data_IF_621686366628
#
_entry.id   IF_621686366628
#
_cell.length_a   1.000
_cell.length_b   1.000
_cell.length_c   1.000
_cell.angle_alpha   90.00
_cell.angle_beta   90.00
_cell.angle_gamma   90.00
#
_symmetry.space_group_name_H-M   'P 1'
#
loop_
_entity.id
_entity.type
_entity.pdbx_description
1 polymer ?
#
# COMPACT_ATOMS: atom_id res chain seq x y z
N UNK A 1 -6.13 -15.97 -28.57
CA UNK A 1 -5.38 -15.07 -28.59
C UNK A 1 -4.33 -15.11 -27.94
N UNK A 2 -3.02 -15.39 -27.52
CA UNK A 2 -2.22 -15.23 -26.51
C UNK A 2 -1.32 -13.78 -25.66
N UNK A 3 -2.12 -13.62 -24.67
CA UNK A 3 -1.41 -12.26 -24.31
C UNK A 3 -0.24 -12.49 -23.39
N UNK A 4 0.73 -11.80 -23.31
CA UNK A 4 1.41 -11.44 -22.18
C UNK A 4 0.70 -11.42 -20.71
N UNK A 5 0.48 -11.79 -19.49
CA UNK A 5 -0.27 -11.12 -18.41
C UNK A 5 0.47 -10.17 -17.68
N UNK A 6 0.16 -9.01 -17.50
CA UNK A 6 1.64 -8.64 -16.52
C UNK A 6 2.21 -8.90 -15.31
N UNK A 7 0.69 -9.55 -14.71
CA UNK A 7 1.05 -10.03 -13.33
C UNK A 7 2.40 -11.24 -12.85
N UNK A 8 2.25 -11.79 -14.19
CA UNK A 8 2.34 -13.54 -14.07
C UNK A 8 4.25 -13.37 -15.01
N UNK A 9 4.00 -12.53 -16.52
CA UNK A 9 4.81 -12.36 -17.01
C UNK A 9 4.61 -14.16 -17.99
N UNK A 10 3.92 -14.72 -17.88
CA UNK A 10 3.80 -15.91 -18.75
C UNK A 10 3.02 -15.77 -20.07
N UNK A 11 2.79 -16.41 -20.82
CA UNK A 11 1.54 -16.39 -22.16
C UNK A 11 0.96 -17.44 -21.77
N UNK A 12 -0.52 -17.42 -21.21
CA UNK A 12 -1.20 -18.61 -21.04
C UNK A 12 -2.42 -18.30 -22.20
N UNK A 13 -3.27 -19.39 -22.23
CA UNK A 13 -4.55 -19.08 -22.50
C UNK A 13 -5.43 -18.46 -21.76
N UNK A 14 -6.12 -16.96 -22.30
CA UNK A 14 -6.88 -16.76 -21.64
C UNK A 14 -8.56 -17.58 -21.64
N UNK A 15 -9.23 -17.86 -20.27
CA UNK A 15 -10.58 -17.91 -20.39
C UNK A 15 -11.38 -16.79 -19.95
N UNK A 16 -11.87 -16.83 -21.70
CA UNK A 16 -12.63 -15.14 -21.53
C UNK A 16 -14.37 -15.65 -21.46
N UNK A 17 -14.56 -15.26 -20.39
CA UNK A 17 -16.14 -15.32 -19.72
C UNK A 17 -16.49 -13.56 -19.87
N UNK A 18 -17.08 -13.70 -21.19
CA UNK A 18 -17.83 -12.62 -21.50
C UNK A 18 -19.32 -12.48 -20.95
N UNK A 19 -18.99 -11.93 -20.02
CA UNK A 19 -20.89 -11.65 -19.47
C UNK A 19 -20.50 -9.61 -19.19
N UNK A 20 -21.34 -9.77 -20.47
CA UNK A 20 -21.81 -8.37 -21.42
C UNK A 20 -22.63 -7.83 -20.30
N UNK A 21 -22.80 -6.69 -19.60
CA UNK A 21 -23.28 -5.49 -18.85
C UNK A 21 -23.51 -4.09 -19.36
N UNK A 22 -24.19 -3.96 -20.21
CA UNK A 22 -24.82 -2.51 -21.06
C UNK A 22 -23.59 -2.18 -21.85
N UNK A 23 -23.97 -1.14 -22.52
CA UNK A 23 -23.48 -0.35 -23.32
C UNK A 23 -21.88 -0.02 -23.33
N UNK A 24 -21.60 -0.16 -22.12
CA UNK A 24 -20.34 0.58 -21.65
C UNK A 24 -19.33 -1.11 -21.23
N UNK A 25 -19.40 -2.37 -22.23
CA UNK A 25 -19.24 -3.79 -22.00
C UNK A 25 -17.76 -3.40 -22.08
N UNK A 26 -16.95 -4.02 -20.79
CA UNK A 26 -15.18 -3.95 -20.37
C UNK A 26 -15.54 -5.86 -20.32
N UNK A 27 -15.01 -6.16 -20.72
CA UNK A 27 -14.42 -7.70 -20.90
C UNK A 27 -13.59 -7.86 -19.57
N UNK A 28 -13.95 -9.13 -18.84
CA UNK A 28 -13.13 -9.55 -17.38
C UNK A 28 -12.81 -10.28 -18.09
N UNK A 29 -11.01 -10.12 -18.06
CA UNK A 29 -10.34 -11.66 -18.40
C UNK A 29 -9.52 -12.01 -17.36
N UNK A 30 -9.55 -13.64 -16.75
CA UNK A 30 -8.83 -14.24 -16.03
C UNK A 30 -7.51 -15.17 -16.49
N UNK A 31 -6.56 -14.94 -15.64
CA UNK A 31 -5.40 -15.74 -16.16
C UNK A 31 -6.00 -16.50 -15.07
N UNK A 32 -5.38 -17.73 -16.02
CA UNK A 32 -5.46 -19.47 -15.30
C UNK A 32 -4.36 -19.44 -14.00
N UNK A 33 -3.34 -18.85 -14.52
CA UNK A 33 -2.15 -19.32 -13.48
C UNK A 33 -2.16 -18.66 -12.43
N UNK A 34 -2.51 -17.24 -12.48
CA UNK A 34 -2.46 -16.78 -11.12
C UNK A 34 -3.79 -16.25 -10.33
N UNK A 35 -5.04 -16.18 -11.41
CA UNK A 35 -6.18 -16.23 -10.95
C UNK A 35 -6.04 -13.90 -11.46
N UNK A 36 -5.21 -13.19 -11.81
CA UNK A 36 -5.46 -12.02 -11.66
C UNK A 36 -6.81 -11.83 -12.73
N UNK A 37 -7.44 -10.70 -12.98
CA UNK A 37 -8.49 -10.40 -13.48
C UNK A 37 -8.44 -8.75 -14.45
N UNK A 38 -8.04 -9.06 -15.66
CA UNK A 38 -7.50 -7.55 -16.24
C UNK A 38 -9.22 -6.82 -16.42
N UNK A 39 -9.52 -6.03 -16.82
CA UNK A 39 -10.46 -5.12 -17.51
C UNK A 39 -9.74 -4.77 -18.88
N UNK A 40 -10.20 -5.38 -20.03
CA UNK A 40 -10.28 -5.05 -21.11
C UNK A 40 -10.89 -4.14 -22.33
N UNK A 41 -10.72 -3.08 -22.76
CA UNK A 41 -11.91 -2.43 -23.32
C UNK A 41 -11.69 -2.85 -24.23
N UNK A 42 -13.79 -3.29 -24.53
CA UNK A 42 -13.78 -4.55 -26.09
C UNK A 42 -13.94 -2.90 -27.12
N UNK A 43 -12.53 -2.90 -27.75
CA UNK A 43 -12.26 -2.06 -28.72
C UNK A 43 -13.74 -2.15 -30.10
N UNK A 44 -14.46 -1.56 -30.14
CA UNK A 44 -15.35 -1.89 -31.16
C UNK A 44 -14.29 -2.38 -32.97
N UNK A 45 -14.61 -2.68 -33.47
CA UNK A 45 -13.63 -3.31 -34.58
C UNK A 45 -14.16 -1.82 -35.19
N UNK A 46 -12.98 -1.17 -35.97
CA UNK A 46 -13.19 -0.01 -36.29
C UNK A 46 -13.69 -0.17 -38.14
N UNK A 47 -14.55 0.41 -37.89
CA UNK A 47 -15.34 0.46 -39.66
C UNK A 47 -14.20 1.00 -40.30
N UNK A 48 -14.06 -0.19 -41.49
CA UNK A 48 -12.88 0.19 -42.44
C UNK A 48 -12.94 1.97 -43.36
N UNK A 49 -12.33 2.62 -42.38
CA UNK A 49 -11.98 3.97 -43.15
C UNK A 49 -10.91 4.00 -43.87
N UNK A 50 -10.95 3.81 -45.02
CA UNK A 50 -9.70 4.58 -45.27
C UNK A 50 -8.79 5.68 -45.03
N UNK A 51 -7.71 5.81 -45.25
CA UNK A 51 -6.97 6.58 -45.26
C UNK A 51 -5.40 6.69 -45.14
N UNK A 52 -4.70 7.20 -45.83
CA UNK A 52 -3.41 6.82 -46.30
C UNK A 52 -2.89 8.03 -45.92
N UNK A 53 -1.27 8.08 -45.52
CA UNK A 53 -0.55 9.20 -45.70
C UNK A 53 0.54 9.76 -44.69
N UNK A 54 1.66 9.64 -44.47
CA UNK A 54 2.41 10.68 -44.15
C UNK A 54 3.00 10.75 -42.47
N UNK A 55 4.39 10.83 -42.08
CA UNK A 55 5.03 11.37 -42.73
C UNK A 55 6.81 11.24 -42.15
N UNK A 56 7.60 10.95 -42.50
CA UNK A 56 8.69 10.41 -42.31
C UNK A 56 9.91 11.82 -42.02
N UNK A 57 10.84 11.39 -41.12
CA UNK A 57 11.69 12.55 -41.09
C UNK A 57 11.50 13.54 -39.85
N UNK A 58 12.77 13.76 -38.63
CA UNK A 58 13.46 14.61 -37.69
C UNK A 58 14.26 13.56 -37.33
N UNK A 59 15.58 13.77 -37.96
CA UNK A 59 17.20 13.48 -37.92
C UNK A 59 17.77 14.92 -36.96
N UNK A 60 17.61 14.68 -35.77
CA UNK A 60 18.42 16.07 -35.07
C UNK A 60 19.84 15.94 -34.53
N UNK A 61 20.79 16.12 -35.02
CA UNK A 61 22.09 15.91 -34.94
C UNK A 61 22.34 17.50 -34.00
N UNK A 62 23.15 17.09 -32.88
CA UNK A 62 24.04 18.35 -32.08
C UNK A 62 25.52 17.52 -31.92
N UNK A 63 26.36 18.04 -32.57
CA UNK A 63 27.50 18.26 -32.55
C UNK A 63 28.04 19.27 -30.93
N UNK A 64 28.58 19.12 -29.88
CA UNK A 64 29.05 19.53 -28.93
C UNK A 64 29.88 19.81 -28.43
N UNK A 65 31.44 19.78 -28.66
CA UNK A 65 32.52 19.79 -27.97
C UNK A 65 32.55 20.67 -26.09
N UNK A 66 33.24 20.30 -25.62
CA UNK A 66 34.89 21.07 -25.36
C UNK A 66 35.02 21.14 -23.78
N UNK A 67 36.31 20.76 -23.91
CA UNK A 67 37.40 20.93 -22.90
C UNK A 67 37.57 20.66 -21.76
N UNK A 68 38.71 19.88 -21.35
CA UNK A 68 39.65 20.16 -20.51
C UNK A 68 39.18 19.77 -18.94
N UNK A 69 40.02 18.84 -18.44
CA UNK A 69 40.72 18.63 -17.03
C UNK A 69 41.95 17.85 -17.28
N UNK A 70 42.28 18.81 -16.17
CA UNK A 70 43.91 18.84 -15.72
C UNK A 70 44.31 17.37 -15.39
N UNK A 71 45.48 17.08 -16.12
CA UNK A 71 46.63 16.14 -15.47
C UNK A 71 47.41 16.91 -14.13
N UNK A 72 46.77 16.42 -13.11
CA UNK A 72 47.36 16.16 -11.76
C UNK A 72 47.47 15.09 -11.18
N UNK A 73 49.25 15.07 -10.45
CA UNK A 73 50.11 13.90 -10.35
C UNK A 73 49.70 13.04 -9.69
N UNK A 74 49.54 11.90 -9.81
CA UNK A 74 50.18 10.57 -9.43
C UNK A 74 50.98 10.94 -7.84
N UNK A 75 49.71 10.49 -7.28
CA UNK A 75 50.46 9.74 -5.90
C UNK A 75 49.41 8.47 -5.86
N UNK A 76 50.10 7.64 -6.12
CA UNK A 76 49.84 6.12 -6.37
C UNK A 76 49.77 5.69 -4.96
N UNK A 77 48.42 5.97 -3.88
CA UNK A 77 48.44 5.11 -2.94
C UNK A 77 47.22 4.37 -3.26
N UNK A 78 47.95 3.11 -2.95
CA UNK A 78 47.63 1.44 -3.41
C UNK A 78 46.08 1.48 -3.22
N UNK A 79 45.62 1.62 -4.59
CA UNK A 79 44.26 0.95 -4.76
C UNK A 79 43.97 -0.36 -3.93
N UNK A 80 43.64 0.01 -2.74
CA UNK A 80 42.57 -1.16 -1.89
C UNK A 80 41.87 -1.27 -2.86
N UNK A 81 41.43 -2.56 -3.04
CA UNK A 81 39.97 -2.26 -3.91
C UNK A 81 38.66 -2.99 -2.42
N UNK A 82 38.18 -0.60 -2.57
CA UNK A 82 37.41 -0.66 -1.43
C UNK A 82 35.84 -1.26 -1.87
N UNK A 83 35.61 -2.67 -0.83
CA UNK A 83 35.00 -3.72 -0.76
C UNK A 83 33.75 -3.14 -0.81
N UNK A 84 32.73 -2.75 -1.99
CA UNK A 84 31.48 -1.84 -1.22
C UNK A 84 30.55 -2.55 -1.11
N UNK A 85 30.55 -1.67 0.62
CA UNK A 85 29.77 -2.64 1.56
C UNK A 85 28.23 -2.24 1.73
N UNK A 86 27.35 -3.08 1.49
CA UNK A 86 26.02 -2.89 1.47
C UNK A 86 25.20 -2.81 2.73
N UNK A 87 24.45 -2.26 2.68
CA UNK A 87 23.31 -2.05 3.85
C UNK A 87 22.36 -3.21 4.04
N UNK A 88 22.38 -3.57 5.35
CA UNK A 88 21.34 -4.85 5.35
C UNK A 88 20.19 -4.92 5.52
N UNK A 89 19.62 -3.41 6.12
CA UNK A 89 17.98 -3.23 5.73
C UNK A 89 17.59 -2.91 4.47
N UNK A 90 18.16 -1.75 3.88
CA UNK A 90 17.97 -1.55 2.21
C UNK A 90 18.95 -1.70 1.30
N UNK A 91 19.98 -2.64 1.61
CA UNK A 91 20.53 -2.64 0.51
C UNK A 91 21.49 -1.57 -0.77
N UNK A 92 21.34 -0.68 -0.07
CA UNK A 92 22.01 0.54 -0.69
C UNK A 92 23.60 0.51 -0.28
N UNK A 93 24.65 0.46 -1.33
CA UNK A 93 25.95 0.90 -1.56
C UNK A 93 26.09 1.75 -0.33
N UNK A 94 27.17 1.46 0.85
CA UNK A 94 27.53 2.60 1.32
C UNK A 94 28.77 2.86 1.78
N UNK A 95 29.89 1.89 1.24
CA UNK A 95 31.02 2.34 1.21
C UNK A 95 31.79 2.33 2.32
N UNK A 96 32.57 3.87 2.78
CA UNK A 96 33.37 3.91 3.82
C UNK A 96 31.98 5.24 4.62
N UNK A 97 31.27 5.09 4.53
CA UNK A 97 30.19 6.14 5.22
C UNK A 97 29.33 5.55 6.85
N UNK A 98 29.79 6.86 7.63
CA UNK A 98 28.79 6.47 8.89
C UNK A 98 27.80 5.90 8.65
N UNK A 99 26.90 6.16 7.98
CA UNK A 99 25.45 5.51 7.90
C UNK A 99 24.91 5.31 6.23
N UNK A 100 24.41 4.45 6.70
CA UNK A 100 23.68 4.30 5.19
C UNK A 100 22.90 5.55 4.53
N UNK A 101 22.91 5.51 3.26
CA UNK A 101 22.02 7.05 2.68
C UNK A 101 20.88 6.69 2.00
N UNK A 102 20.35 5.08 2.38
CA UNK A 102 18.94 4.97 1.82
C UNK A 102 18.06 5.09 3.20
N UNK A 103 18.49 4.42 4.45
CA UNK A 103 17.32 4.09 5.46
C UNK A 103 18.09 5.06 7.07
N UNK A 104 19.25 5.55 6.42
CA UNK A 104 20.06 6.25 7.92
C UNK A 104 20.47 5.05 8.67
N UNK A 105 20.71 3.98 8.73
CA UNK A 105 21.62 2.43 9.73
C UNK A 105 22.81 3.24 9.67
N UNK A 106 22.87 3.41 11.31
CA UNK A 106 24.45 3.60 11.13
C UNK A 106 25.60 2.49 11.32
N UNK A 107 26.86 2.43 10.34
CA UNK A 107 27.65 1.36 10.14
C UNK A 107 28.03 0.82 11.34
N UNK A 108 28.24 1.06 12.28
CA UNK A 108 28.66 0.64 13.78
C UNK A 108 27.13 -0.34 13.91
N UNK A 109 26.34 -0.16 13.50
CA UNK A 109 24.95 -0.84 13.95
C UNK A 109 24.92 -1.88 12.73
N UNK A 110 24.99 -1.78 11.81
CA UNK A 110 25.02 -2.95 10.79
C UNK A 110 24.86 -3.90 11.39
N UNK A 111 25.94 -4.75 11.64
CA UNK A 111 26.69 -5.61 11.70
C UNK A 111 25.74 -6.37 13.06
N UNK A 112 24.85 -5.92 14.14
CA UNK A 112 24.31 -6.22 15.61
C UNK A 112 22.98 -5.92 14.59
N UNK A 113 22.20 -5.60 13.37
CA UNK A 113 20.70 -5.75 13.08
C UNK A 113 20.83 -6.88 12.18
N UNK A 114 21.90 -7.15 11.64
CA UNK A 114 21.86 -8.70 10.84
C UNK A 114 21.96 -10.07 11.34
N UNK A 115 22.74 -9.78 12.83
CA UNK A 115 22.91 -10.78 13.58
C UNK A 115 21.30 -10.37 14.27
N UNK A 116 20.81 -10.22 14.80
CA UNK A 116 19.28 -9.46 15.68
C UNK A 116 18.67 -10.54 14.87
N UNK A 117 18.29 -10.04 13.60
CA UNK A 117 17.10 -10.23 12.62
C UNK A 117 17.77 -11.56 12.12
N UNK A 118 18.37 -12.41 11.99
CA UNK A 118 18.63 -13.40 11.74
C UNK A 118 18.42 -14.37 13.26
N UNK A 119 19.00 -14.50 14.53
CA UNK A 119 18.55 -14.87 15.49
C UNK A 119 17.20 -15.21 15.64
N UNK A 120 16.24 -14.22 15.81
CA UNK A 120 15.01 -14.28 15.44
C UNK A 120 14.09 -15.16 14.28
N UNK A 121 14.70 -15.38 13.46
CA UNK A 121 14.35 -16.28 11.93
C UNK A 121 14.17 -18.06 12.71
N UNK A 122 13.37 -18.80 12.50
CA UNK A 122 13.02 -19.96 12.59
C UNK A 122 13.81 -20.80 11.67
N UNK A 123 14.38 -22.00 12.36
CA UNK A 123 15.22 -22.92 11.62
C UNK A 123 14.30 -23.48 10.35
N UNK A 124 12.80 -23.26 9.89
CA UNK A 124 12.63 -24.08 8.98
C UNK A 124 13.23 -22.74 7.77
N UNK A 125 12.74 -21.75 8.24
CA UNK A 125 12.88 -20.57 7.23
C UNK A 125 14.29 -20.45 6.55
N UNK A 126 15.45 -20.70 7.95
CA UNK A 126 16.85 -21.02 7.59
C UNK A 126 17.16 -22.10 6.64
N UNK A 127 16.83 -23.23 7.19
CA UNK A 127 16.80 -24.57 6.24
C UNK A 127 15.97 -24.73 5.24
N UNK A 128 15.10 -23.75 4.83
CA UNK A 128 14.37 -23.91 3.27
C UNK A 128 15.31 -22.98 2.48
N UNK A 129 16.09 -21.98 2.37
CA UNK A 129 17.17 -21.50 2.24
C UNK A 129 18.30 -22.17 1.73
N UNK A 130 18.67 -22.82 2.73
CA UNK A 130 19.79 -23.89 2.17
C UNK A 130 19.86 -24.57 1.47
N UNK A 131 17.87 -25.29 1.66
CA UNK A 131 17.80 -26.13 0.16
C UNK A 131 17.76 -25.36 -0.98
N UNK A 132 17.74 -24.33 -1.07
CA UNK A 132 17.25 -23.30 -2.34
C UNK A 132 18.91 -23.43 -3.30
N UNK A 133 19.48 -23.01 -2.07
CA UNK A 133 20.91 -22.75 -2.47
C UNK A 133 21.87 -24.62 -3.07
N UNK A 134 21.22 -25.07 -2.19
CA UNK A 134 21.94 -26.46 -2.97
C UNK A 134 21.24 -26.89 -4.12
N UNK A 135 20.23 -26.48 -4.71
CA UNK A 135 19.49 -26.76 -5.82
C UNK A 135 19.08 -25.71 -6.37
N UNK A 136 19.76 -24.38 -6.85
CA UNK A 136 18.92 -23.10 -7.51
C UNK A 136 18.22 -23.35 -8.48
N UNK A 137 18.73 -24.35 -9.40
CA UNK A 137 17.95 -24.03 -10.53
C UNK A 137 16.37 -24.61 -10.11
N UNK A 138 15.94 -25.53 -8.91
CA UNK A 138 14.74 -25.81 -8.30
C UNK A 138 13.62 -25.16 -8.05
N UNK A 139 12.76 -24.66 -9.19
CA UNK A 139 11.64 -23.95 -8.96
C UNK A 139 11.10 -24.01 -7.41
N UNK A 140 10.30 -25.04 -7.17
CA UNK A 140 9.68 -25.86 -6.20
C UNK A 140 10.53 -25.45 -5.19
N UNK A 141 12.09 -25.37 -4.86
CA UNK A 141 12.76 -24.71 -3.65
C UNK A 141 12.03 -23.32 -3.10
N UNK A 142 12.68 -22.71 -4.35
CA UNK A 142 12.26 -21.34 -4.58
C UNK A 142 10.48 -21.12 -4.12
N UNK A 143 9.66 -22.24 -4.06
CA UNK A 143 8.34 -21.87 -3.96
C UNK A 143 8.42 -21.95 -2.12
N UNK A 144 8.44 -23.53 -1.90
CA UNK A 144 9.17 -23.38 -0.57
C UNK A 144 9.26 -22.43 0.57
N UNK A 145 10.69 -21.29 -0.06
CA UNK A 145 11.09 -20.85 0.74
C UNK A 145 10.27 -19.90 0.93
N UNK A 146 9.47 -18.91 -0.37
CA UNK A 146 8.45 -17.65 -0.37
C UNK A 146 7.60 -18.26 0.54
N UNK A 147 7.02 -19.23 0.80
CA UNK A 147 5.75 -19.97 1.68
C UNK A 147 6.21 -19.87 3.22
N UNK A 148 7.51 -20.05 3.20
CA UNK A 148 7.95 -20.33 4.75
C UNK A 148 8.26 -18.96 4.89
N UNK A 149 9.12 -18.07 4.22
CA UNK A 149 8.86 -16.32 4.58
C UNK A 149 8.31 -15.92 5.09
N UNK A 150 6.79 -15.87 3.85
CA UNK A 150 5.19 -15.74 4.43
C UNK A 150 4.95 -16.24 5.67
N UNK A 151 4.88 -17.29 5.96
CA UNK A 151 4.28 -17.84 7.39
C UNK A 151 4.95 -17.14 8.46
N UNK A 152 6.51 -16.57 8.46
CA UNK A 152 6.99 -16.50 9.23
C UNK A 152 7.34 -14.54 9.16
N UNK A 153 6.58 -14.21 8.51
CA UNK A 153 6.43 -12.48 7.96
C UNK A 153 7.53 -11.98 7.79
N UNK A 154 9.05 -12.35 7.26
CA UNK A 154 10.39 -12.22 6.64
C UNK A 154 10.49 -12.21 5.71
N UNK A 155 9.88 -11.42 5.24
CA UNK A 155 9.81 -10.99 3.76
C UNK A 155 11.26 -10.11 3.49
N UNK A 156 11.62 -9.23 4.29
CA UNK A 156 12.46 -8.03 4.07
C UNK A 156 13.90 -8.99 4.28
N UNK A 157 13.83 -9.79 5.21
CA UNK A 157 14.84 -11.15 5.20
C UNK A 157 15.60 -11.92 4.25
N UNK A 158 14.31 -12.39 3.28
CA UNK A 158 14.11 -13.27 2.04
C UNK A 158 14.51 -12.30 0.68
N UNK A 159 14.16 -10.94 0.58
CA UNK A 159 14.19 -10.21 -0.57
C UNK A 159 15.58 -10.03 -0.03
N UNK A 160 16.85 -9.64 0.80
CA UNK A 160 18.31 -10.02 1.62
C UNK A 160 18.63 -10.82 0.92
N UNK A 161 18.12 -12.05 0.63
CA UNK A 161 18.67 -13.23 0.08
C UNK A 161 18.91 -13.50 -1.05
N UNK A 162 18.02 -12.89 -2.01
CA UNK A 162 18.04 -13.13 -2.86
C UNK A 162 18.59 -11.98 -4.04
N UNK A 163 18.78 -10.85 -2.89
CA UNK A 163 20.09 -9.84 -3.69
C UNK A 163 21.44 -10.04 -3.22
N UNK A 164 21.65 -10.75 -2.70
CA UNK A 164 23.23 -11.46 -2.32
C UNK A 164 22.85 -12.51 -3.00
N UNK A 165 21.96 -13.77 -3.98
CA UNK A 165 21.98 -13.92 -4.94
C UNK A 165 22.32 -13.27 -6.47
N UNK A 166 21.82 -12.44 -6.54
CA UNK A 166 21.92 -11.53 -7.68
C UNK A 166 23.37 -10.50 -7.71
N UNK A 167 24.07 -10.25 -6.46
CA UNK A 167 25.24 -9.69 -6.88
C UNK A 167 26.23 -10.64 -6.57
N UNK A 168 26.09 -12.22 -6.05
CA UNK A 168 26.97 -13.50 -6.65
C UNK A 168 26.90 -13.83 -7.78
N UNK A 169 25.48 -13.64 -8.61
CA UNK A 169 25.62 -14.46 -10.17
C UNK A 169 24.90 -13.17 -10.53
N UNK A 170 25.79 -12.07 -11.42
CA UNK A 170 25.40 -11.35 -12.40
C UNK A 170 24.31 -11.73 -13.27
N UNK A 171 23.43 -11.31 -13.96
CA UNK A 171 22.74 -11.93 -14.95
C UNK A 171 21.41 -12.86 -14.73
N UNK A 172 21.71 -13.25 -13.48
CA UNK A 172 20.71 -14.37 -13.05
C UNK A 172 19.56 -14.12 -13.33
N UNK A 173 18.42 -14.48 -13.96
CA UNK A 173 17.10 -14.13 -14.58
C UNK A 173 15.91 -14.77 -13.64
N UNK A 174 16.83 -16.03 -12.92
CA UNK A 174 15.81 -16.87 -11.32
C UNK A 174 16.03 -15.59 -10.56
N UNK A 175 16.93 -15.16 -9.96
CA UNK A 175 16.96 -14.50 -8.60
C UNK A 175 16.11 -13.41 -9.27
N UNK A 176 15.91 -12.47 -10.05
CA UNK A 176 15.26 -11.71 -10.23
C UNK A 176 13.34 -11.77 -10.33
N UNK A 177 13.39 -13.30 -11.02
CA UNK A 177 11.96 -13.31 -10.82
C UNK A 177 11.58 -13.64 -9.67
N UNK A 178 12.57 -14.02 -8.63
CA UNK A 178 11.77 -14.30 -7.13
C UNK A 178 12.22 -13.38 -6.58
N UNK A 179 12.56 -12.45 -6.40
CA UNK A 179 12.99 -10.84 -5.98
C UNK A 179 11.54 -10.42 -6.13
N UNK A 180 11.12 -10.46 -7.54
CA UNK A 180 9.75 -9.43 -7.81
C UNK A 180 8.32 -10.58 -7.28
N UNK A 181 8.57 -11.58 -6.70
CA UNK A 181 7.48 -12.42 -6.56
C UNK A 181 7.65 -12.07 -4.86
N UNK A 182 8.49 -12.05 -4.03
CA UNK A 182 8.36 -11.86 -3.08
C UNK A 182 8.28 -10.44 -2.56
N UNK A 183 8.23 -9.63 -3.56
CA UNK A 183 7.41 -8.20 -3.73
C UNK A 183 6.20 -8.35 -3.46
N UNK A 184 6.08 -9.07 -4.43
CA UNK A 184 3.98 -8.97 -4.34
C UNK A 184 3.87 -9.46 -3.80
N UNK A 185 4.41 -10.88 -3.24
CA UNK A 185 3.99 -11.37 -2.33
C UNK A 185 4.09 -10.46 -0.33
N UNK A 186 4.92 -9.97 -0.39
CA UNK A 186 4.51 -8.67 0.84
C UNK A 186 3.68 -8.02 0.47
N UNK A 187 3.74 -6.67 -1.08
CA UNK A 187 2.49 -6.43 -0.79
C UNK A 187 1.03 -6.88 -0.87
N UNK A 188 1.00 -7.82 -1.40
CA UNK A 188 -0.01 -8.47 -1.03
C UNK A 188 -0.60 -8.76 0.57
N UNK A 189 0.70 -9.57 1.08
CA UNK A 189 0.26 -9.58 2.57
C UNK A 189 0.24 -8.49 3.40
N UNK A 190 0.66 -7.26 3.36
CA UNK A 190 0.73 -5.77 3.70
C UNK A 190 -0.89 -5.39 3.57
N UNK A 191 -1.45 -5.43 2.63
CA UNK A 191 -3.18 -5.17 2.00
C UNK A 191 -3.85 -6.33 2.75
N UNK A 192 -3.77 -7.48 2.81
CA UNK A 192 -4.76 -8.69 3.76
C UNK A 192 -4.63 -8.26 5.10
N UNK A 193 -3.75 -7.99 5.61
CA UNK A 193 -3.45 -7.26 6.83
C UNK A 193 -4.33 -5.65 7.30
N UNK A 194 -3.83 -5.35 6.54
CA UNK A 194 -4.47 -3.83 6.77
C UNK A 194 -6.38 -4.33 6.63
N UNK A 195 -7.08 -5.46 5.62
CA UNK A 195 -8.18 -5.76 5.79
C UNK A 195 -8.36 -6.46 6.76
N UNK A 196 -7.87 -7.17 7.27
CA UNK A 196 -7.96 -7.37 8.83
C UNK A 196 -8.11 -7.14 10.41
N UNK A 197 -7.33 -5.99 10.01
CA UNK A 197 -7.74 -4.80 11.07
C UNK A 197 -9.01 -4.12 11.27
N UNK A 198 -9.39 -3.85 10.00
CA UNK A 198 -10.63 -3.45 9.87
C UNK A 198 -12.12 -4.44 10.05
N UNK A 199 -12.00 -5.80 10.35
CA UNK A 199 -13.11 -6.34 10.74
C UNK A 199 -13.18 -6.46 11.89
N UNK A 200 -11.97 -6.69 12.95
CA UNK A 200 -11.78 -6.87 14.04
C UNK A 200 -12.28 -5.12 15.29
N UNK A 201 -12.39 -4.07 14.33
CA UNK A 201 -12.82 -2.62 15.11
C UNK A 201 -14.39 -3.31 14.95
N UNK A 202 -14.74 -4.15 15.17
CA UNK A 202 -16.29 -3.89 15.83
C UNK A 202 -16.54 -2.76 16.60
N UNK A 203 -17.04 -1.72 15.69
CA UNK A 203 -17.60 -0.50 16.20
C UNK A 203 -18.48 -0.06 17.01
N UNK A 204 -17.33 0.01 18.44
CA UNK A 204 -17.70 0.68 19.46
C UNK A 204 -19.50 -0.09 20.19
N UNK A 205 -19.49 -1.46 20.34
CA UNK A 205 -20.51 -1.58 21.16
C UNK A 205 -20.57 -1.07 22.58
N UNK A 206 -19.53 -0.78 23.14
CA UNK A 206 -19.12 -0.39 24.33
C UNK A 206 -19.73 1.13 23.90
N UNK A 207 -18.92 2.08 23.02
CA UNK A 207 -19.49 3.47 22.83
C UNK A 207 -21.34 3.90 22.49
N UNK A 208 -21.78 2.50 21.73
CA UNK A 208 -22.92 2.88 21.18
C UNK A 208 -23.93 2.41 22.67
N UNK A 209 -23.15 1.16 23.50
CA UNK A 209 -24.10 1.63 24.96
C UNK A 209 -23.85 2.87 25.57
N UNK A 210 -22.78 3.67 25.82
CA UNK A 210 -22.80 4.52 26.33
C UNK A 210 -23.37 5.64 25.81
N UNK A 211 -23.45 5.66 24.54
CA UNK A 211 -24.26 7.32 23.65
C UNK A 211 -25.97 6.65 24.40
N UNK A 212 -26.23 5.22 24.21
CA UNK A 212 -27.74 4.71 24.44
C UNK A 212 -27.95 5.39 25.88
N UNK A 213 -26.55 4.97 26.69
CA UNK A 213 -27.32 5.48 28.22
C UNK A 213 -27.61 7.06 28.47
N UNK A 214 -26.75 7.82 28.13
CA UNK A 214 -26.46 9.35 27.66
C UNK A 214 -27.89 9.79 27.30
N UNK A 215 -28.34 9.10 26.45
CA UNK A 215 -29.73 9.84 25.86
C UNK A 215 -30.76 9.47 26.60
N UNK A 216 -30.57 8.30 26.95
CA UNK A 216 -31.73 7.61 27.99
C UNK A 216 -31.67 8.48 29.00
N UNK A 217 -30.92 9.13 29.96
CA UNK A 217 -30.31 9.79 30.97
C UNK A 217 -31.24 11.26 30.96
N UNK A 218 -30.58 11.62 29.44
CA UNK A 218 -31.52 13.21 28.93
C UNK A 218 -32.71 13.27 28.65
N UNK A 219 -32.58 12.02 28.37
CA UNK A 219 -34.65 11.70 28.07
C UNK A 219 -35.54 12.09 29.40
N UNK A 220 -34.85 10.87 30.44
CA UNK A 220 -35.60 10.89 31.84
C UNK A 220 -35.44 12.29 32.45
N UNK A 221 -34.33 13.15 32.12
CA UNK A 221 -33.96 14.25 33.28
C UNK A 221 -34.53 15.61 32.35
N UNK A 222 -35.46 15.65 31.53
CA UNK A 222 -36.27 16.18 30.79
C UNK A 222 -37.71 16.31 30.68
N UNK A 223 -37.71 14.40 30.96
CA UNK A 223 -39.50 14.02 31.28
C UNK A 223 -39.13 14.64 32.62
N UNK A 224 -38.54 14.45 33.76
CA UNK A 224 -38.67 15.13 35.26
C UNK A 224 -38.62 16.18 35.15
N UNK A 225 -37.89 17.25 34.64
CA UNK A 225 -38.37 18.57 34.57
C UNK A 225 -39.56 19.27 34.00
N UNK A 226 -39.96 18.38 33.35
CA UNK A 226 -41.49 18.46 33.14
C UNK A 226 -42.04 18.55 34.07
N UNK A 227 -42.57 17.27 34.65
CA UNK A 227 -42.97 16.77 35.87
C UNK A 227 -43.32 17.79 36.73
N UNK A 228 -42.20 18.03 37.13
CA UNK A 228 -41.97 19.32 38.29
C UNK A 228 -42.79 20.47 38.13
N UNK A 229 -42.81 21.19 36.68
CA UNK A 229 -43.12 21.94 35.93
C UNK A 229 -44.80 21.91 35.83
N UNK A 230 -45.21 20.76 35.63
CA UNK A 230 -46.35 20.54 35.31
C UNK A 230 -47.49 20.71 36.64
N UNK A 231 -46.66 19.96 37.54
CA UNK A 231 -47.17 20.25 38.74
C UNK A 231 -47.90 21.48 39.38
N UNK A 232 -46.78 22.54 39.35
CA UNK A 232 -47.32 23.44 39.98
C UNK A 232 -47.76 24.50 39.27
N UNK A 233 -48.85 23.95 37.63
CA UNK A 233 -49.84 25.00 36.43
C UNK A 233 -50.95 24.16 37.44
N UNK A 234 -51.42 23.44 37.93
CA UNK A 234 -52.81 23.13 38.32
C UNK A 234 -53.52 23.95 39.64
N UNK A 235 -52.89 24.88 40.03
CA UNK A 235 -53.24 25.74 41.33
C UNK A 235 -54.31 26.81 41.26
N UNK A 236 -54.40 27.05 39.72
CA UNK A 236 -55.16 28.02 38.76
C UNK A 236 -56.39 27.66 38.62
N UNK A 237 -57.64 27.75 39.50
CA UNK A 237 -58.67 27.72 38.87
C UNK A 237 -59.42 28.44 40.03
N UNK A 238 -60.40 29.69 39.67
CA UNK A 238 -60.33 30.43 40.96
C UNK A 238 -59.55 31.01 41.92
N UNK A 239 -58.81 32.36 41.25
CA UNK A 239 -58.90 33.50 42.04
C UNK A 239 -58.85 34.85 40.64
N UNK A 240 -60.09 35.60 40.59
CA UNK A 240 -60.22 37.03 40.82
C UNK A 240 -60.02 37.16 39.13
N UNK A 241 -61.04 36.90 38.17
CA UNK A 241 -61.59 37.67 36.83
C UNK A 241 -62.23 39.58 38.04
N UNK A 242 -61.03 40.41 37.47
CA UNK A 242 -61.40 41.58 38.00
C UNK A 242 -61.18 42.75 36.47
N UNK A 243 -62.25 43.42 36.93
CA UNK A 243 -63.11 44.22 35.63
C UNK A 243 -61.75 44.94 34.72
N UNK A 244 -61.86 44.83 32.89
CA UNK A 244 -60.96 45.60 32.35
C UNK A 244 -61.53 47.27 32.42
N UNK A 245 -60.76 48.29 33.26
CA UNK A 245 -60.98 49.51 32.92
C UNK A 245 -60.52 50.12 31.72
N UNK A 246 -61.68 50.49 31.02
CA UNK A 246 -61.58 51.31 29.93
C UNK A 246 -60.53 51.98 29.40
N UNK A 247 -60.65 53.45 28.66
CA UNK A 247 -59.88 54.19 28.36
C UNK A 247 -58.12 54.37 28.41
N UNK A 248 -57.42 55.15 27.76
CA UNK A 248 -57.76 55.84 26.61
C UNK A 248 -56.61 56.81 25.47
N UNK A 249 -56.96 56.43 24.10
CA UNK A 249 -56.14 57.62 23.33
C UNK A 249 -54.72 58.71 23.88
N UNK A 250 -53.78 58.46 23.38
CA UNK A 250 -53.45 60.04 22.96
C UNK A 250 -52.04 59.38 21.99
N UNK A 251 -51.74 59.54 20.82
CA UNK A 251 -50.29 60.41 20.15
C UNK A 251 -49.93 61.42 20.55
N UNK A 252 -48.59 61.91 19.69
CA UNK A 252 -48.30 61.64 18.29
C UNK A 252 -46.89 61.50 18.11
N UNK A 253 -46.29 61.71 16.64
CA UNK A 253 -45.26 61.68 15.78
C UNK A 253 -44.34 62.78 16.53
N UNK A 254 -43.24 62.20 16.04
CA UNK A 254 -41.73 63.01 15.82
C UNK A 254 -40.42 61.93 15.29
N UNK A 255 -40.69 61.99 13.38
CA UNK A 255 -39.19 62.86 13.38
C UNK A 255 -38.15 61.80 12.91
#
# INVERSE_FOLDING_TARGET
>A
MRLLCDSCGEIGPLALAARSLGPEAKAQVQCEHCGAIAQVPVREPAGRGAGLARDSDRAGDRPGDSAGNKAGDAASVGAEVEVARHCPKCHAAYGQRAACPGCGLAAERMAGFSAAQEAELSDTLRASWSAVLERWDDQARHDAFVQAATAAGAFAWAAGKYQDARRSRPGDALAERQMARVRRTAEAAMLASAAVRQVERAPYRGATAVLIMLVVALGAGAMYTAFLRGSRGSSSSDAGRAPSPAQSERGPRGR
#
